data_IF_773570759769
#
_entry.id   IF_773570759769
#
_cell.length_a   1.000
_cell.length_b   1.000
_cell.length_c   1.000
_cell.angle_alpha   90.00
_cell.angle_beta   90.00
_cell.angle_gamma   90.00
#
_symmetry.space_group_name_H-M   'P 1'
#
loop_
_entity.id
_entity.type
_entity.pdbx_description
1 polymer ?
#
# COMPACT_ATOMS: atom_id res chain seq x y z
N UNK A 1 6.27 6.97 -23.67
CA UNK A 1 4.94 7.12 -22.61
C UNK A 1 4.59 6.67 -21.54
N UNK A 2 4.05 7.05 -20.59
CA UNK A 2 4.28 6.72 -19.55
C UNK A 2 3.23 5.97 -19.06
N UNK A 3 3.54 5.07 -18.31
CA UNK A 3 2.83 3.77 -17.99
C UNK A 3 1.93 3.82 -17.03
N UNK A 4 2.32 5.12 -16.26
CA UNK A 4 1.35 5.87 -15.45
C UNK A 4 0.47 6.94 -14.95
N UNK A 5 -0.73 6.62 -15.47
CA UNK A 5 -1.96 7.43 -14.93
C UNK A 5 -1.65 8.59 -13.69
N UNK A 6 -1.89 9.31 -13.52
CA UNK A 6 -1.56 10.41 -12.19
C UNK A 6 -2.78 11.00 -11.83
N UNK A 7 -3.50 10.78 -12.73
CA UNK A 7 -5.18 11.84 -12.59
C UNK A 7 -5.70 10.84 -11.63
N UNK A 8 -7.08 11.69 -10.90
CA UNK A 8 -7.84 10.82 -10.42
C UNK A 8 -8.99 10.06 -11.04
N UNK A 9 -9.59 10.71 -11.99
CA UNK A 9 -9.87 10.20 -13.01
C UNK A 9 -9.98 8.62 -13.34
N UNK A 10 -8.46 8.45 -13.79
CA UNK A 10 -8.18 7.05 -14.82
C UNK A 10 -7.27 6.31 -13.35
N UNK A 11 -7.47 7.12 -11.86
CA UNK A 11 -6.92 6.29 -10.83
C UNK A 11 -7.46 5.02 -10.19
N UNK A 12 -6.86 3.85 -10.49
CA UNK A 12 -6.90 2.44 -9.99
C UNK A 12 -7.58 2.20 -8.43
N UNK A 13 -6.51 2.97 -7.55
CA UNK A 13 -7.20 2.73 -5.93
C UNK A 13 -8.41 3.91 -5.96
N UNK A 14 -8.56 5.06 -6.94
CA UNK A 14 -9.26 6.22 -6.23
C UNK A 14 -11.00 5.30 -7.03
N UNK A 15 -10.68 4.55 -8.05
CA UNK A 15 -12.02 3.87 -8.31
C UNK A 15 -12.51 2.80 -7.22
N UNK A 16 -11.14 2.18 -6.38
CA UNK A 16 -12.09 0.59 -5.91
C UNK A 16 -12.28 1.88 -4.39
N UNK A 17 -11.99 3.27 -3.96
CA UNK A 17 -11.98 3.78 -2.81
C UNK A 17 -13.75 4.55 -3.14
N UNK A 18 -14.26 4.54 -4.34
CA UNK A 18 -15.14 4.66 -4.49
C UNK A 18 -16.08 3.89 -4.88
N UNK A 19 -15.90 2.36 -5.00
CA UNK A 19 -16.71 1.65 -4.71
C UNK A 19 -16.58 1.32 -6.25
N UNK A 20 -16.30 1.91 -7.48
CA UNK A 20 -16.08 1.42 -8.49
C UNK A 20 -15.95 0.51 -9.28
N UNK A 21 -14.45 -0.22 -8.75
CA UNK A 21 -14.06 -1.74 -8.97
C UNK A 21 -14.16 -2.36 -7.63
N UNK A 22 -14.12 -3.45 -7.61
CA UNK A 22 -14.01 -4.57 -6.57
C UNK A 22 -12.47 -4.55 -6.55
N UNK A 23 -12.18 -5.38 -4.90
CA UNK A 23 -10.88 -5.35 -4.65
C UNK A 23 -11.59 -6.61 -3.42
N UNK A 24 -10.43 -7.16 -2.71
CA UNK A 24 -10.11 -8.03 -2.04
C UNK A 24 -9.68 -6.73 -0.32
N UNK A 25 -11.11 -6.60 0.15
CA UNK A 25 -10.69 -5.36 1.22
C UNK A 25 -10.31 -6.38 2.67
N UNK A 26 -9.13 -6.19 3.26
CA UNK A 26 -8.71 -6.52 4.52
C UNK A 26 -9.44 -5.48 5.65
N UNK A 27 -8.88 -4.49 5.33
CA UNK A 27 -9.33 -3.17 6.20
C UNK A 27 -10.03 -1.75 5.74
N UNK A 28 -11.06 -1.20 5.95
CA UNK A 28 -11.22 -0.02 5.43
C UNK A 28 -12.22 1.25 6.87
N UNK A 29 -11.14 2.33 6.94
CA UNK A 29 -12.25 3.51 7.16
C UNK A 29 -12.51 4.92 6.58
N UNK A 30 -12.62 6.13 6.95
CA UNK A 30 -13.03 6.95 5.97
C UNK A 30 -11.63 7.53 5.75
N UNK A 31 -10.61 7.24 6.16
CA UNK A 31 -9.53 7.87 5.54
C UNK A 31 -8.60 7.08 4.77
N UNK A 32 -8.27 5.78 5.21
CA UNK A 32 -7.26 4.72 4.24
C UNK A 32 -8.12 3.27 3.83
N UNK A 33 -8.06 2.71 2.91
CA UNK A 33 -8.24 1.07 2.71
C UNK A 33 -6.97 0.46 2.74
N UNK A 34 -7.14 -1.32 3.00
CA UNK A 34 -6.34 -2.18 2.51
C UNK A 34 -7.07 -3.01 1.86
N UNK A 35 -5.93 -3.38 0.80
CA UNK A 35 -6.28 -4.66 -0.05
C UNK A 35 -5.35 -5.28 -0.43
N UNK A 36 -6.07 -6.90 -0.33
CA UNK A 36 -5.15 -8.03 -1.33
C UNK A 36 -4.62 -7.42 -2.42
N UNK A 37 -2.83 -7.85 -2.69
CA UNK A 37 -2.43 -7.58 -4.05
C UNK A 37 -2.81 -9.08 -4.64
N UNK A 38 -3.56 -8.34 -6.03
CA UNK A 38 -3.34 -9.78 -6.77
C UNK A 38 -2.35 -10.36 -7.18
N UNK A 39 -1.49 -9.90 -7.26
CA UNK A 39 -0.18 -10.20 -7.86
C UNK A 39 0.79 -10.44 -6.57
N UNK A 40 0.57 -11.46 -5.72
CA UNK A 40 1.53 -11.41 -4.15
C UNK A 40 2.77 -12.33 -4.43
N UNK A 41 3.53 -11.29 -4.02
CA UNK A 41 4.94 -11.47 -4.07
C UNK A 41 5.33 -12.02 -2.63
N UNK A 42 4.85 -12.07 -1.95
CA UNK A 42 4.59 -13.28 -0.73
C UNK A 42 3.56 -13.90 0.13
N UNK A 43 3.64 -14.92 1.00
CA UNK A 43 2.37 -14.85 1.21
C UNK A 43 1.26 -14.43 1.88
N UNK A 44 1.91 -13.17 2.51
CA UNK A 44 0.97 -11.89 2.97
C UNK A 44 1.55 -11.04 2.31
N UNK A 45 0.65 -10.43 1.43
CA UNK A 45 1.07 -9.22 0.25
C UNK A 45 -0.47 -8.07 0.52
N UNK A 46 -0.21 -7.18 1.51
CA UNK A 46 -1.51 -6.18 1.48
C UNK A 46 -0.99 -4.90 0.79
N UNK A 47 -1.69 -3.84 0.83
CA UNK A 47 -1.76 -2.75 0.02
C UNK A 47 -2.49 -1.80 0.94
N UNK A 48 -1.61 -0.91 1.72
CA UNK A 48 -2.47 0.31 2.39
C UNK A 48 -2.32 1.64 1.15
N UNK A 49 -3.90 1.78 2.16
CA UNK A 49 -3.51 2.97 0.35
C UNK A 49 -4.80 4.17 1.26
N UNK A 50 -4.36 5.68 1.34
CA UNK A 50 -4.70 6.82 1.34
C UNK A 50 -6.37 6.94 0.02
N UNK A 51 -7.38 7.06 0.93
CA UNK A 51 -8.07 7.37 -0.05
C UNK A 51 -8.06 8.91 -0.69
N UNK A 52 -7.28 9.90 -0.18
CA UNK A 52 -7.50 11.11 -0.73
C UNK A 52 -6.15 10.34 -1.74
N UNK A 53 -6.46 11.45 -2.69
CA UNK A 53 -5.66 10.84 -4.11
C UNK A 53 -4.07 11.57 -4.27
N UNK A 54 -2.92 10.90 -3.90
CA UNK A 54 -1.23 11.45 -3.79
C UNK A 54 -0.69 10.35 -4.88
N UNK A 55 0.16 11.20 -5.33
CA UNK A 55 0.42 10.16 -6.41
C UNK A 55 1.68 9.80 -5.68
N UNK A 56 2.51 10.52 -5.30
CA UNK A 56 3.51 9.59 -4.67
C UNK A 56 3.79 9.96 -3.00
N UNK A 57 4.79 9.28 -1.93
CA UNK A 57 5.01 9.28 -1.20
C UNK A 57 5.68 10.96 -1.30
N UNK A 58 6.65 11.85 -1.92
CA UNK A 58 7.08 12.47 -2.29
C UNK A 58 6.91 13.58 -2.41
N UNK A 59 6.01 13.42 -2.76
CA UNK A 59 4.77 14.87 -3.03
C UNK A 59 3.44 15.39 -1.74
N UNK A 60 3.97 14.00 -0.39
CA UNK A 60 2.76 14.21 0.77
C UNK A 60 3.57 15.39 1.41
N UNK A 61 2.44 16.25 2.24
CA UNK A 61 3.33 16.92 3.05
C UNK A 61 2.80 17.20 4.49
N UNK A 62 2.23 16.47 4.34
CA UNK A 62 0.89 16.16 5.71
C UNK A 62 1.75 14.84 6.59
N UNK A 63 2.28 14.83 7.43
CA UNK A 63 3.21 14.16 8.67
C UNK A 63 1.81 13.35 9.27
N UNK A 64 0.40 14.10 9.16
CA UNK A 64 -0.54 12.76 9.76
C UNK A 64 -1.16 11.81 9.40
N UNK A 65 -1.04 12.08 7.67
CA UNK A 65 -1.36 11.46 6.46
C UNK A 65 -0.42 10.12 6.68
N UNK A 66 0.51 9.95 6.94
CA UNK A 66 1.92 9.53 6.64
C UNK A 66 1.58 8.84 7.70
N UNK A 67 1.68 9.94 9.23
CA UNK A 67 1.92 8.74 10.57
C UNK A 67 0.52 7.59 10.19
N UNK A 68 -0.68 8.27 10.46
CA UNK A 68 -1.52 6.78 9.86
C UNK A 68 -1.96 6.17 9.20
N UNK A 69 -1.21 6.31 7.96
CA UNK A 69 -0.99 5.22 7.11
C UNK A 69 -0.20 3.86 7.28
N UNK A 70 1.07 4.23 8.22
CA UNK A 70 2.37 3.94 8.81
C UNK A 70 1.58 2.72 9.60
N UNK A 71 0.53 3.39 10.85
CA UNK A 71 0.13 3.26 11.94
C UNK A 71 -0.58 2.10 11.43
N UNK A 72 -2.03 2.37 10.57
CA UNK A 72 -2.87 1.43 9.81
C UNK A 72 -1.94 -0.05 9.50
N UNK A 73 -0.65 0.32 8.52
CA UNK A 73 0.32 -1.03 8.19
C UNK A 73 0.10 -1.60 8.91
N UNK A 74 0.90 -0.99 10.56
CA UNK A 74 1.41 -1.83 11.69
C UNK A 74 0.10 -2.78 12.16
N UNK A 75 -0.73 -2.02 12.05
CA UNK A 75 -2.64 -2.67 12.80
C UNK A 75 -2.73 -4.01 12.18
N UNK A 76 -2.44 -4.06 10.73
CA UNK A 76 -2.99 -5.07 9.91
C UNK A 76 -1.93 -6.01 10.06
N UNK A 77 -0.75 -5.72 9.93
CA UNK A 77 0.60 -6.67 10.01
C UNK A 77 0.09 -7.52 11.54
N UNK A 78 -0.23 -6.30 12.70
CA UNK A 78 -0.77 -7.17 13.86
C UNK A 78 -1.88 -8.50 13.84
N UNK A 79 -2.81 -7.99 12.79
CA UNK A 79 -3.69 -8.62 12.54
C UNK A 79 -3.64 -10.05 11.91
N UNK A 80 -2.71 -9.96 10.86
CA UNK A 80 -2.17 -10.74 10.36
C UNK A 80 -1.00 -11.94 11.31
N UNK A 81 -1.02 -11.09 12.08
CA UNK A 81 0.09 -12.22 12.74
C UNK A 81 1.39 -12.53 12.67
N UNK A 82 1.75 -11.13 11.75
CA UNK A 82 3.32 -11.22 11.57
C UNK A 82 3.95 -9.99 12.20
N UNK A 83 3.52 -9.48 13.34
CA UNK A 83 4.40 -9.26 14.50
C UNK A 83 4.68 -10.01 15.70
N UNK A 84 4.22 -11.17 15.77
CA UNK A 84 5.10 -11.48 16.83
C UNK A 84 6.37 -11.77 16.76
N UNK A 85 6.87 -12.39 18.12
CA UNK A 85 9.32 -11.63 17.96
C UNK A 85 9.36 -13.17 16.95
N UNK A 86 9.37 -14.61 16.54
CA UNK A 86 9.48 -15.26 15.95
C UNK A 86 8.77 -14.81 13.99
N UNK A 87 8.42 -13.74 13.69
CA UNK A 87 7.80 -13.12 12.49
C UNK A 87 8.24 -12.13 12.33
N UNK A 88 7.69 -11.03 11.41
CA UNK A 88 7.87 -10.49 10.91
C UNK A 88 7.33 -9.71 9.88
N UNK A 89 7.78 -8.54 8.95
CA UNK A 89 7.15 -7.90 7.78
C UNK A 89 7.93 -6.92 7.45
N UNK A 90 7.48 -6.12 5.93
CA UNK A 90 8.43 -5.20 5.73
C UNK A 90 7.59 -4.43 5.00
N UNK A 91 7.59 -2.90 5.04
CA UNK A 91 7.02 -2.10 4.49
C UNK A 91 7.56 -1.25 3.12
N UNK A 92 6.76 -1.29 2.09
CA UNK A 92 7.82 -1.47 1.09
C UNK A 92 7.37 0.49 0.26
N UNK A 93 7.60 1.24 0.41
CA UNK A 93 6.75 2.29 -0.29
C UNK A 93 7.87 2.79 -2.15
N UNK A 94 7.20 2.47 -3.37
CA UNK A 94 7.78 2.63 -4.67
C UNK A 94 7.41 4.06 -4.64
N UNK A 95 8.33 5.00 -5.26
CA UNK A 95 8.49 6.19 -5.97
C UNK A 95 8.94 6.52 -6.66
N UNK A 96 8.37 6.81 -8.51
CA UNK A 96 8.80 7.06 -9.17
C UNK A 96 9.21 5.74 -10.44
N UNK A 97 9.74 6.57 -11.07
CA UNK A 97 9.98 4.83 -12.29
C UNK A 97 11.39 4.21 -11.83
N UNK A 98 12.17 4.90 -11.36
CA UNK A 98 13.40 4.24 -10.41
C UNK A 98 13.24 3.50 -9.22
N UNK A 99 12.17 4.01 -8.42
CA UNK A 99 11.95 3.28 -7.30
C UNK A 99 10.49 1.97 -7.88
N UNK A 100 10.19 1.89 -9.33
CA UNK A 100 9.30 0.76 -9.61
C UNK A 100 8.16 1.03 -9.37
N UNK A 101 7.40 2.64 -9.07
CA UNK A 101 5.82 2.53 -8.69
C UNK A 101 5.63 2.31 -10.03
N UNK A 102 4.34 1.19 -10.02
CA UNK A 102 3.40 1.01 -10.92
C UNK A 102 2.04 1.99 -11.25
N UNK A 103 1.57 2.08 -9.74
CA UNK A 103 0.69 3.09 -10.08
C UNK A 103 0.74 4.48 -8.94
N UNK A 104 0.02 5.10 -10.30
CA UNK A 104 0.47 6.60 -9.53
C UNK A 104 -0.79 7.23 -8.75
N UNK A 105 -0.79 6.38 -7.27
CA UNK A 105 -1.24 6.54 -6.35
C UNK A 105 -0.46 6.48 -4.98
N UNK A 106 -0.17 6.89 -3.93
CA UNK A 106 0.73 6.29 -2.94
C UNK A 106 -0.32 4.96 -2.29
N UNK A 107 0.61 4.06 -1.89
CA UNK A 107 0.66 2.92 -1.42
C UNK A 107 1.37 2.62 -0.90
N UNK A 108 1.29 1.20 0.29
CA UNK A 108 2.39 1.09 1.17
C UNK A 108 2.14 -0.03 0.89
N UNK A 109 2.93 -1.29 0.52
CA UNK A 109 3.31 -2.96 0.32
C UNK A 109 3.48 -3.35 2.00
N UNK A 110 2.64 -4.31 2.46
CA UNK A 110 3.31 -4.92 3.46
C UNK A 110 3.54 -6.53 3.12
N UNK A 111 4.57 -6.97 3.26
CA UNK A 111 4.58 -8.12 2.77
C UNK A 111 5.18 -8.79 4.12
N UNK A 112 4.89 -10.60 3.97
CA UNK A 112 5.38 -11.12 5.38
C UNK A 112 4.91 -12.50 4.87
N UNK A 113 5.04 -13.48 6.11
CA UNK A 113 4.62 -14.86 5.92
C UNK A 113 5.55 -15.66 5.37
N UNK A 114 7.06 -15.10 5.05
CA UNK A 114 8.06 -16.20 4.92
C UNK A 114 9.56 -14.59 5.45
N UNK A 115 10.46 -15.74 5.38
CA UNK A 115 12.11 -14.51 5.52
C UNK A 115 11.78 -14.00 4.04
N UNK A 116 12.56 -12.61 3.87
CA UNK A 116 12.45 -11.78 3.01
C UNK A 116 13.60 -12.01 3.24
N UNK A 117 14.89 -11.61 1.78
CA UNK A 117 15.85 -11.91 1.74
C UNK A 117 16.39 -9.81 1.71
N UNK A 118 17.88 -9.82 2.19
CA UNK A 118 18.18 -8.12 1.98
C UNK A 118 19.28 -8.64 0.63
N UNK A 119 19.24 -8.24 -0.34
CA UNK A 119 18.81 -7.00 -0.79
C UNK A 119 17.19 -6.95 -1.35
N UNK A 120 17.03 -5.63 -1.03
CA UNK A 120 15.52 -5.88 -1.35
C UNK A 120 14.67 -4.80 -3.14
N UNK A 121 15.84 -5.37 -3.76
CA UNK A 121 15.81 -5.13 -5.32
C UNK A 121 16.72 -5.53 -5.82
#
# INVERSE_FOLDING_TARGET
MSTQDNSEQNCLFCKISQGEMKAAFVYQDKNCFAIQDINPQAPTHILVIPREHKQNIALVNDKDLLGELFQKACLIAEREKLSAPDKGFRLIVNTGPDGGQSIGHLHIHLLGGRPLEWTPG
#
